data_IF_225532679258
#
_entry.id   IF_225532679258
#
_cell.length_a   1.000
_cell.length_b   1.000
_cell.length_c   1.000
_cell.angle_alpha   90.00
_cell.angle_beta   90.00
_cell.angle_gamma   90.00
#
_symmetry.space_group_name_H-M   'P 1'
#
loop_
_entity.id
_entity.type
_entity.pdbx_description
1 polymer ?
#
# COMPACT_ATOMS: atom_id res chain seq x y z
N UNK A 1 -30.29 -20.72 0.81
CA UNK A 1 -29.44 -21.32 0.07
C UNK A 1 -27.96 -21.14 0.58
N UNK A 2 -28.29 -20.59 0.86
CA UNK A 2 -26.66 -20.17 1.47
C UNK A 2 -26.38 -20.81 3.14
N UNK A 3 -27.12 -21.49 4.15
CA UNK A 3 -26.68 -22.03 4.85
C UNK A 3 -25.81 -23.72 4.91
N UNK A 4 -26.12 -24.01 3.88
CA UNK A 4 -25.74 -25.46 2.99
C UNK A 4 -24.12 -25.77 2.46
N UNK A 5 -23.61 -24.23 2.44
CA UNK A 5 -22.45 -24.05 1.54
C UNK A 5 -21.49 -25.64 1.65
N UNK A 6 -21.31 -26.89 2.62
CA UNK A 6 -20.24 -27.83 3.05
C UNK A 6 -21.07 -29.49 2.15
N UNK A 7 -21.35 -29.48 0.99
CA UNK A 7 -22.08 -30.34 0.29
C UNK A 7 -21.69 -30.08 -1.28
N UNK A 8 -20.52 -30.40 -1.80
CA UNK A 8 -20.16 -31.48 -2.31
C UNK A 8 -21.40 -32.01 -3.60
N UNK A 9 -21.75 -31.07 -4.45
CA UNK A 9 -22.62 -31.00 -5.88
C UNK A 9 -22.16 -31.85 -6.89
N UNK A 10 -20.54 -31.59 -7.30
CA UNK A 10 -19.87 -32.37 -7.91
C UNK A 10 -19.52 -31.39 -9.89
N UNK A 11 -19.62 -29.99 -9.18
CA UNK A 11 -19.75 -29.02 -9.91
C UNK A 11 -19.54 -27.77 -9.83
N UNK A 12 -18.46 -26.79 -10.58
CA UNK A 12 -17.47 -25.92 -10.34
C UNK A 12 -18.96 -24.76 -10.15
N UNK A 13 -18.43 -23.88 -8.88
CA UNK A 13 -19.30 -22.77 -8.20
C UNK A 13 -18.88 -21.69 -8.70
N UNK A 14 -19.79 -20.63 -9.01
CA UNK A 14 -19.56 -19.12 -9.37
C UNK A 14 -19.91 -18.83 -8.45
N UNK A 15 -19.61 -17.41 -7.25
CA UNK A 15 -19.84 -17.32 -6.14
C UNK A 15 -20.55 -15.32 -7.30
N UNK A 16 -21.76 -14.61 -7.40
CA UNK A 16 -21.91 -13.42 -7.25
C UNK A 16 -21.23 -12.25 -6.64
N UNK A 17 -20.96 -11.23 -7.39
CA UNK A 17 -20.41 -10.42 -6.44
C UNK A 17 -20.77 -9.89 -5.00
N UNK A 18 -22.08 -9.78 -5.15
CA UNK A 18 -22.90 -9.23 -3.17
C UNK A 18 -22.68 -10.62 -2.53
N UNK A 19 -22.24 -11.45 -2.70
CA UNK A 19 -21.64 -12.40 -1.48
C UNK A 19 -21.33 -12.22 -0.94
N UNK A 20 -22.39 -12.74 0.42
CA UNK A 20 -21.94 -12.07 2.19
C UNK A 20 -21.58 -13.07 3.09
N UNK A 21 -21.77 -14.57 2.56
CA UNK A 21 -21.87 -16.19 3.33
C UNK A 21 -20.66 -16.33 3.86
N UNK A 22 -20.28 -17.46 4.08
CA UNK A 22 -18.92 -17.27 5.04
C UNK A 22 -17.55 -16.86 4.03
N UNK A 23 -16.54 -16.39 5.04
CA UNK A 23 -15.49 -15.85 4.13
C UNK A 23 -14.40 -17.29 4.04
N UNK A 24 -14.61 -18.30 4.86
CA UNK A 24 -14.34 -19.57 4.82
C UNK A 24 -14.52 -20.68 3.82
N UNK A 25 -14.31 -20.96 2.72
CA UNK A 25 -14.71 -21.94 1.89
C UNK A 25 -14.15 -23.26 1.72
N UNK A 26 -14.64 -24.51 2.20
CA UNK A 26 -14.19 -25.43 2.22
C UNK A 26 -14.77 -26.24 1.08
N UNK A 27 -13.80 -26.64 -0.08
CA UNK A 27 -14.30 -26.86 -1.48
C UNK A 27 -13.64 -28.36 -2.18
N UNK A 28 -14.37 -29.04 -2.90
CA UNK A 28 -13.65 -29.86 -3.61
C UNK A 28 -13.71 -30.29 -5.13
N UNK A 29 -14.39 -29.08 -5.41
CA UNK A 29 -14.74 -28.68 -7.13
C UNK A 29 -14.28 -27.56 -7.33
N UNK A 30 -14.26 -26.91 -8.68
CA UNK A 30 -14.01 -25.63 -9.31
C UNK A 30 -14.46 -24.73 -8.71
N UNK A 31 -13.93 -23.02 -8.49
CA UNK A 31 -14.49 -22.24 -7.98
C UNK A 31 -14.40 -20.98 -8.61
N UNK A 32 -15.14 -20.12 -8.49
CA UNK A 32 -14.72 -18.65 -9.37
C UNK A 32 -15.38 -17.88 -8.39
N UNK A 33 -15.18 -17.09 -7.88
CA UNK A 33 -15.40 -15.72 -6.51
C UNK A 33 -15.69 -14.46 -7.68
N UNK A 34 -15.16 -14.48 -8.47
CA UNK A 34 -15.25 -13.22 -9.33
C UNK A 34 -14.75 -11.88 -8.58
N UNK A 35 -15.76 -10.77 -8.76
CA UNK A 35 -15.33 -9.58 -8.06
C UNK A 35 -15.08 -9.82 -6.78
N UNK A 36 -15.58 -10.72 -6.06
CA UNK A 36 -16.16 -10.84 -4.03
C UNK A 36 -14.85 -10.83 -3.40
N UNK A 37 -14.81 -9.35 -2.47
CA UNK A 37 -13.79 -9.57 -1.97
C UNK A 37 -13.97 -9.69 -0.27
N UNK A 38 -14.98 -10.81 -0.41
CA UNK A 38 -15.19 -10.98 0.99
C UNK A 38 -15.23 -12.80 1.35
N UNK A 39 -14.94 -13.38 0.27
CA UNK A 39 -13.60 -14.69 0.59
C UNK A 39 -12.32 -14.37 0.84
N UNK A 40 -12.01 -14.85 2.33
CA UNK A 40 -10.61 -14.51 3.17
C UNK A 40 -9.64 -15.95 2.92
N UNK A 41 -10.72 -17.21 3.05
CA UNK A 41 -9.74 -18.61 2.88
C UNK A 41 -10.56 -19.66 2.02
N UNK A 42 -9.99 -20.06 0.83
CA UNK A 42 -10.67 -20.86 0.61
C UNK A 42 -9.44 -22.34 0.44
N UNK A 43 -10.41 -23.22 1.26
CA UNK A 43 -9.42 -24.47 0.90
C UNK A 43 -10.41 -25.75 0.18
N UNK A 44 -9.19 -25.94 -0.80
CA UNK A 44 -9.13 -27.19 -1.40
C UNK A 44 -8.53 -28.11 -0.99
N UNK A 45 -9.10 -29.46 -1.15
CA UNK A 45 -8.62 -30.74 -0.69
C UNK A 45 -9.36 -31.88 -2.00
N UNK A 46 -8.69 -32.55 -1.74
CA UNK A 46 -8.67 -34.17 -2.77
C UNK A 46 -10.09 -34.63 -2.59
N UNK A 47 -10.51 -35.44 -3.18
CA UNK A 47 -12.04 -36.41 -3.03
C UNK A 47 -11.32 -38.15 -3.36
N UNK A 48 -11.98 -38.57 -3.70
CA UNK A 48 -11.46 -40.31 -3.69
C UNK A 48 -11.07 -40.26 -5.76
N UNK A 49 -11.47 -39.28 -5.88
CA UNK A 49 -11.18 -39.73 -7.58
C UNK A 49 -9.90 -38.65 -8.02
N UNK A 50 -9.13 -38.30 -8.61
CA UNK A 50 -8.40 -37.40 -9.81
C UNK A 50 -9.35 -36.40 -10.15
N UNK A 51 -9.22 -35.23 -9.85
CA UNK A 51 -9.44 -33.88 -10.40
C UNK A 51 -8.48 -33.23 -11.61
N UNK A 52 -8.94 -32.91 -12.18
CA UNK A 52 -8.97 -31.58 -13.17
C UNK A 52 -9.55 -29.96 -12.69
N UNK A 53 -9.07 -29.34 -11.68
CA UNK A 53 -10.24 -28.28 -11.90
C UNK A 53 -9.81 -26.59 -11.85
N UNK A 54 -10.36 -25.63 -11.79
CA UNK A 54 -10.11 -24.33 -12.06
C UNK A 54 -10.72 -23.57 -10.62
N UNK A 55 -9.37 -22.70 -10.17
CA UNK A 55 -9.66 -21.84 -9.00
C UNK A 55 -9.93 -20.55 -9.62
N UNK A 56 -10.48 -19.27 -9.32
CA UNK A 56 -10.27 -18.10 -8.90
C UNK A 56 -11.02 -17.28 -7.99
N UNK A 57 -9.55 -16.29 -7.32
CA UNK A 57 -9.98 -16.07 -6.20
C UNK A 57 -9.52 -14.48 -6.41
N UNK A 58 -9.98 -13.52 -5.22
CA UNK A 58 -9.74 -12.41 -5.53
C UNK A 58 -9.37 -11.75 -4.56
N UNK A 59 -8.28 -12.27 -3.67
CA UNK A 59 -7.17 -11.90 -2.36
C UNK A 59 -7.46 -12.81 -1.76
N UNK A 60 -7.15 -13.13 -0.45
CA UNK A 60 -6.63 -13.88 0.69
C UNK A 60 -6.23 -15.01 0.58
N UNK A 61 -6.50 -16.39 1.29
CA UNK A 61 -5.19 -17.48 1.35
C UNK A 61 -6.00 -18.40 0.34
N UNK A 62 -5.33 -19.34 -0.46
CA UNK A 62 -5.97 -20.63 -1.13
C UNK A 62 -4.49 -21.56 -0.45
N UNK A 63 -5.34 -22.61 0.77
CA UNK A 63 -4.90 -23.68 1.11
C UNK A 63 -5.40 -25.06 -0.05
N UNK A 64 -3.97 -25.67 -0.55
CA UNK A 64 -4.32 -27.03 -1.49
C UNK A 64 -3.64 -28.53 -0.35
N UNK A 65 -4.27 -28.83 -0.62
CA UNK A 65 -4.18 -30.49 -0.03
C UNK A 65 -4.92 -31.64 -0.72
N UNK A 66 -4.21 -31.89 -2.25
CA UNK A 66 -4.57 -32.53 -3.11
C UNK A 66 -3.57 -33.26 -3.97
N UNK A 67 -3.15 -34.39 -3.50
CA UNK A 67 -1.76 -35.14 -4.16
C UNK A 67 -2.03 -36.11 -5.49
N UNK A 68 -3.36 -36.00 -6.25
CA UNK A 68 -3.73 -36.61 -6.80
C UNK A 68 -4.81 -35.77 -7.73
N UNK A 69 -4.16 -34.72 -7.97
CA UNK A 69 -5.28 -33.41 -8.55
C UNK A 69 -4.65 -32.46 -9.30
N UNK A 70 -5.15 -32.28 -10.29
CA UNK A 70 -4.82 -30.83 -11.10
C UNK A 70 -5.18 -29.69 -10.67
N UNK A 71 -4.81 -28.33 -10.72
CA UNK A 71 -5.22 -27.16 -10.47
C UNK A 71 -4.75 -25.70 -11.44
N UNK A 72 -5.93 -25.18 -11.78
CA UNK A 72 -5.85 -24.08 -12.86
C UNK A 72 -6.07 -22.63 -11.58
N UNK A 73 -4.92 -22.33 -11.27
CA UNK A 73 -5.53 -20.73 -10.57
C UNK A 73 -5.18 -19.59 -10.97
N UNK A 74 -6.25 -18.79 -11.03
CA UNK A 74 -6.46 -17.69 -12.03
C UNK A 74 -7.13 -16.36 -10.18
N UNK A 75 -6.52 -15.12 -10.95
CA UNK A 75 -7.20 -14.08 -10.31
C UNK A 75 -5.90 -13.74 -9.10
N UNK A 76 -6.10 -13.28 -7.94
CA UNK A 76 -5.07 -12.73 -6.91
C UNK A 76 -5.42 -13.55 -5.54
N UNK A 77 -4.04 -13.59 -5.18
CA UNK A 77 -4.15 -14.28 -3.54
C UNK A 77 -3.01 -13.38 -2.74
N UNK A 78 -3.15 -13.43 -1.59
CA UNK A 78 -2.19 -12.80 -0.72
C UNK A 78 -1.38 -13.93 -0.52
N UNK A 79 -1.58 -15.13 -0.20
CA UNK A 79 -0.75 -16.56 0.27
C UNK A 79 -1.49 -17.65 -0.78
N UNK A 80 -1.23 -18.67 -1.26
CA UNK A 80 -1.29 -19.73 -2.21
C UNK A 80 -0.38 -20.99 -1.23
N UNK A 81 -1.13 -21.99 -0.49
CA UNK A 81 -0.69 -22.62 -0.07
C UNK A 81 -0.57 -24.03 0.00
N UNK A 82 0.19 -24.56 -0.49
CA UNK A 82 0.28 -26.02 -1.18
C UNK A 82 1.03 -26.98 -0.26
N UNK A 83 0.40 -27.68 0.30
CA UNK A 83 0.87 -29.03 1.32
C UNK A 83 1.06 -30.04 0.63
N UNK A 84 0.06 -30.26 -0.60
CA UNK A 84 0.27 -31.39 -1.49
C UNK A 84 -0.24 -31.46 -2.51
N UNK A 85 0.74 -31.15 -3.95
CA UNK A 85 -0.29 -31.80 -4.98
C UNK A 85 0.37 -32.86 -6.05
N UNK A 86 -0.37 -33.20 -7.33
CA UNK A 86 0.34 -34.15 -8.32
C UNK A 86 1.24 -34.03 -8.91
N UNK A 87 2.45 -34.59 -9.75
CA UNK A 87 3.27 -33.95 -10.40
C UNK A 87 2.54 -33.08 -11.69
N UNK A 88 3.49 -31.96 -11.79
CA UNK A 88 2.42 -31.88 -13.07
C UNK A 88 1.27 -30.70 -12.68
N UNK A 89 1.14 -30.08 -11.69
CA UNK A 89 -0.56 -30.13 -11.65
C UNK A 89 -0.62 -28.68 -11.11
N UNK A 90 0.02 -27.70 -10.43
CA UNK A 90 -0.42 -26.59 -10.04
C UNK A 90 -0.01 -25.40 -10.85
N UNK A 91 -0.99 -24.76 -11.45
CA UNK A 91 -0.60 -23.49 -12.47
C UNK A 91 -1.27 -22.69 -12.34
N UNK A 92 0.00 -21.72 -11.82
CA UNK A 92 -0.29 -20.68 -11.57
C UNK A 92 -0.69 -19.48 -12.81
N UNK A 93 -1.61 -18.74 -12.78
CA UNK A 93 -1.66 -17.98 -14.37
C UNK A 93 -2.30 -16.45 -14.03
N UNK A 94 -2.50 -15.99 -12.45
CA UNK A 94 -2.70 -15.17 -11.82
C UNK A 94 -1.87 -14.51 -11.04
N UNK A 95 -1.78 -13.77 -10.27
CA UNK A 95 -1.28 -12.36 -9.08
C UNK A 95 -1.00 -13.09 -7.55
N UNK A 96 0.23 -13.53 -7.45
CA UNK A 96 0.17 -14.10 -5.62
C UNK A 96 1.51 -13.60 -5.16
N UNK A 97 1.07 -12.64 -3.98
CA UNK A 97 2.03 -11.90 -2.99
C UNK A 97 3.04 -13.50 -2.40
N UNK A 98 2.20 -14.50 -2.05
CA UNK A 98 3.38 -15.59 -1.62
C UNK A 98 3.30 -17.01 -1.97
N UNK A 99 3.81 -17.86 -2.61
CA UNK A 99 3.20 -19.18 -2.78
C UNK A 99 4.24 -19.81 -1.55
N UNK A 100 3.83 -20.68 -1.35
CA UNK A 100 4.46 -21.93 -0.44
C UNK A 100 4.28 -23.19 -0.69
N UNK A 101 5.33 -23.85 -1.14
CA UNK A 101 4.81 -25.35 -1.48
C UNK A 101 6.00 -26.34 -0.40
N UNK A 102 4.85 -27.27 0.02
CA UNK A 102 5.96 -28.49 0.52
C UNK A 102 5.94 -29.83 -0.50
N UNK A 103 4.97 -30.28 -1.53
CA UNK A 103 5.29 -30.95 -2.26
C UNK A 103 4.43 -31.35 -3.52
N UNK A 104 5.15 -31.82 -4.45
CA UNK A 104 4.55 -31.59 -5.93
C UNK A 104 5.00 -30.54 -6.78
N UNK A 105 4.23 -30.20 -7.87
CA UNK A 105 5.15 -29.19 -8.28
C UNK A 105 4.05 -27.80 -8.52
N UNK A 106 4.88 -27.07 -9.27
CA UNK A 106 4.62 -25.36 -9.44
C UNK A 106 4.69 -25.19 -10.81
N UNK A 107 3.91 -24.63 -11.04
CA UNK A 107 3.96 -23.97 -12.57
C UNK A 107 3.72 -22.64 -12.57
N UNK A 108 4.75 -21.67 -12.51
CA UNK A 108 4.44 -20.07 -13.07
C UNK A 108 4.02 -19.86 -14.56
N UNK A 109 2.35 -19.86 -15.21
CA UNK A 109 2.36 -19.67 -16.32
C UNK A 109 2.77 -18.14 -16.73
N UNK A 110 2.79 -18.28 -17.95
CA UNK A 110 3.39 -16.52 -18.91
C UNK A 110 2.45 -15.62 -18.15
N UNK A 111 1.35 -15.75 -17.51
CA UNK A 111 0.95 -13.90 -17.12
C UNK A 111 1.02 -14.27 -15.59
N UNK A 112 1.48 -15.04 -15.12
CA UNK A 112 1.84 -15.46 -13.98
C UNK A 112 2.34 -14.16 -13.08
N UNK A 113 2.63 -13.74 -11.99
CA UNK A 113 3.04 -12.49 -11.32
C UNK A 113 3.01 -13.02 -9.97
N UNK A 114 4.23 -13.51 -9.63
CA UNK A 114 4.16 -14.11 -7.99
C UNK A 114 5.52 -13.05 -7.16
N UNK A 115 5.52 -12.85 -6.20
CA UNK A 115 6.29 -11.61 -5.16
C UNK A 115 7.09 -12.92 -5.02
N UNK A 116 6.59 -13.54 -4.17
CA UNK A 116 7.70 -14.76 -3.40
C UNK A 116 7.23 -15.98 -3.34
N UNK A 117 7.91 -16.81 -3.96
CA UNK A 117 8.05 -18.24 -4.12
C UNK A 117 8.65 -19.23 -3.28
N UNK A 118 8.19 -19.12 -1.93
CA UNK A 118 8.96 -20.23 -1.13
C UNK A 118 8.81 -21.62 -1.59
N UNK A 119 10.03 -22.15 -1.60
CA UNK A 119 10.17 -23.56 -1.59
C UNK A 119 10.61 -24.39 -0.34
N UNK A 120 9.47 -25.18 0.35
CA UNK A 120 9.81 -25.33 1.72
C UNK A 120 10.27 -26.93 1.74
N UNK A 121 10.68 -27.72 1.19
CA UNK A 121 11.54 -29.01 0.77
C UNK A 121 11.81 -28.93 -0.37
N UNK A 122 12.96 -29.98 -0.40
CA UNK A 122 13.72 -30.20 -1.76
C UNK A 122 13.21 -31.06 -2.96
N UNK A 123 11.96 -32.07 -2.37
CA UNK A 123 11.44 -32.87 -3.56
C UNK A 123 10.57 -31.87 -4.10
N UNK A 124 10.62 -30.84 -4.00
CA UNK A 124 9.02 -30.05 -4.88
C UNK A 124 10.00 -29.70 -6.42
N UNK A 125 9.71 -29.89 -7.40
CA UNK A 125 9.60 -29.36 -8.56
C UNK A 125 9.11 -28.03 -8.84
N UNK A 126 9.87 -27.00 -9.60
CA UNK A 126 9.02 -25.90 -9.95
C UNK A 126 9.72 -25.52 -11.76
N UNK A 127 8.84 -24.77 -12.04
CA UNK A 127 8.58 -24.56 -13.30
C UNK A 127 8.34 -23.24 -13.90
N UNK A 128 8.80 -22.27 -14.78
CA UNK A 128 8.76 -20.75 -15.03
C UNK A 128 8.72 -21.12 -16.55
N UNK A 129 7.66 -20.93 -16.86
CA UNK A 129 7.32 -20.61 -18.54
C UNK A 129 7.77 -19.35 -18.65
N UNK A 130 8.39 -19.28 -20.03
CA UNK A 130 9.07 -17.84 -20.60
C UNK A 130 8.70 -16.18 -20.41
N UNK A 131 7.72 -15.98 -20.10
CA UNK A 131 6.81 -14.84 -19.60
C UNK A 131 6.37 -15.42 -18.29
N UNK A 132 6.67 -15.64 -17.73
CA UNK A 132 6.59 -15.70 -16.22
C UNK A 132 6.90 -14.62 -15.30
N UNK A 133 6.56 -14.10 -14.13
CA UNK A 133 7.54 -13.34 -13.28
C UNK A 133 7.78 -13.86 -12.21
N UNK A 134 8.65 -14.24 -11.66
CA UNK A 134 8.60 -14.32 -10.13
C UNK A 134 9.49 -13.49 -9.61
N UNK A 135 9.54 -12.72 -8.69
CA UNK A 135 10.11 -11.96 -8.43
C UNK A 135 11.31 -12.25 -7.79
N UNK A 136 10.88 -12.93 -6.61
CA UNK A 136 11.61 -13.42 -5.13
C UNK A 136 11.69 -14.97 -5.41
N UNK A 137 13.00 -15.46 -4.83
CA UNK A 137 12.73 -16.99 -3.93
C UNK A 137 13.32 -16.83 -2.64
N UNK A 138 12.37 -17.32 -1.98
CA UNK A 138 12.86 -18.10 -0.54
C UNK A 138 12.56 -19.62 -0.31
N UNK A 139 13.80 -20.06 0.68
CA UNK A 139 13.19 -21.83 1.38
C UNK A 139 12.96 -22.02 2.44
N UNK A 140 12.47 -22.81 2.98
CA UNK A 140 11.96 -23.28 4.05
C UNK A 140 12.75 -23.74 5.12
N UNK A 141 14.39 -23.99 4.62
CA UNK A 141 15.52 -24.21 5.57
C UNK A 141 16.95 -24.41 4.96
N UNK A 142 17.74 -23.97 5.54
CA UNK A 142 19.12 -24.01 4.77
C UNK A 142 19.78 -24.90 4.07
N UNK A 143 18.96 -26.11 4.38
CA UNK A 143 19.54 -27.51 3.75
C UNK A 143 19.03 -27.57 2.32
N UNK A 144 17.45 -26.72 2.37
CA UNK A 144 16.77 -26.71 1.22
C UNK A 144 17.56 -26.60 -0.27
N UNK A 145 17.60 -27.44 -1.36
CA UNK A 145 17.70 -26.91 -2.74
C UNK A 145 16.73 -26.92 -3.84
N UNK A 146 16.56 -25.70 -3.80
CA UNK A 146 15.70 -24.86 -4.58
C UNK A 146 16.28 -25.57 -6.30
N UNK A 147 14.97 -26.10 -7.15
CA UNK A 147 15.39 -26.90 -8.52
C UNK A 147 14.20 -25.87 -9.26
N UNK A 148 14.38 -25.19 -10.38
CA UNK A 148 13.56 -24.54 -11.36
C UNK A 148 14.23 -24.85 -12.75
N UNK A 149 13.17 -25.20 -13.70
CA UNK A 149 13.72 -25.68 -15.22
C UNK A 149 14.37 -27.22 -15.26
N UNK A 150 14.37 -27.77 -13.98
CA UNK A 150 15.59 -28.40 -13.97
C UNK A 150 16.58 -28.18 -13.32
N UNK A 151 16.93 -26.90 -12.88
CA UNK A 151 18.55 -26.30 -13.06
C UNK A 151 18.22 -25.85 -11.42
N UNK A 152 19.13 -26.16 -10.71
CA UNK A 152 19.58 -25.81 -9.33
C UNK A 152 19.74 -24.19 -9.35
N UNK A 153 18.60 -23.64 -8.51
CA UNK A 153 18.95 -21.80 -8.34
C UNK A 153 19.42 -21.72 -6.73
N UNK A 154 20.30 -20.78 -7.13
CA UNK A 154 20.53 -19.83 -5.54
C UNK A 154 19.60 -19.02 -5.13
N UNK A 155 19.28 -19.30 -3.50
CA UNK A 155 18.60 -19.33 -3.11
C UNK A 155 19.21 -19.06 -1.34
N UNK A 156 19.45 -17.47 -0.88
CA UNK A 156 19.48 -17.45 -0.04
C UNK A 156 19.09 -16.67 1.02
N UNK A 157 17.85 -16.47 0.99
CA UNK A 157 16.58 -15.83 1.67
C UNK A 157 15.86 -17.26 2.54
N UNK A 158 15.93 -17.70 3.64
CA UNK A 158 15.17 -18.76 4.38
C UNK A 158 14.10 -17.71 4.98
N UNK A 159 12.95 -18.55 4.67
CA UNK A 159 11.50 -18.14 5.77
C UNK A 159 11.06 -19.12 6.15
N UNK A 160 10.26 -19.42 7.23
CA UNK A 160 9.53 -20.10 8.31
C UNK A 160 8.21 -19.82 7.28
N UNK A 161 6.94 -20.64 7.15
CA UNK A 161 5.55 -20.68 7.32
C UNK A 161 5.47 -19.62 7.96
N UNK A 162 5.75 -19.44 9.32
CA UNK A 162 4.82 -18.17 9.82
C UNK A 162 5.47 -16.70 8.95
N UNK A 163 6.72 -16.69 9.07
CA UNK A 163 7.29 -15.60 8.25
C UNK A 163 6.71 -14.74 6.78
N UNK A 164 6.03 -16.14 6.17
CA UNK A 164 5.13 -16.43 5.08
C UNK A 164 3.58 -15.50 5.49
N UNK A 165 3.14 -16.64 5.58
CA UNK A 165 2.03 -16.11 6.36
C UNK A 165 1.68 -14.97 7.51
N UNK A 166 2.74 -14.42 8.23
CA UNK A 166 2.91 -12.56 8.34
C UNK A 166 3.21 -12.17 7.12
N UNK A 167 3.72 -12.21 6.18
CA UNK A 167 4.33 -11.37 4.91
C UNK A 167 3.00 -11.43 4.09
N UNK A 168 2.47 -12.63 3.87
CA UNK A 168 0.91 -12.36 3.42
C UNK A 168 0.07 -11.58 3.64
N UNK A 169 -0.70 -11.50 5.19
CA UNK A 169 -1.09 -10.53 5.96
C UNK A 169 -1.36 -9.76 5.38
N UNK A 170 -0.36 -9.27 5.23
CA UNK A 170 -0.02 -7.77 5.10
C UNK A 170 -0.59 -6.95 3.51
N UNK A 171 -0.07 -8.15 2.89
CA UNK A 171 -0.08 -7.64 0.76
C UNK A 171 -1.68 -7.61 0.55
N UNK A 172 -2.86 -7.94 0.69
CA UNK A 172 -3.95 -7.75 0.71
C UNK A 172 -4.12 -7.25 -0.70
N UNK A 173 -3.56 -8.28 -1.74
CA UNK A 173 -4.12 -8.05 -3.50
C UNK A 173 -4.95 -8.77 -3.77
N UNK A 174 -5.69 -7.83 -4.67
CA UNK A 174 -6.74 -8.28 -5.50
C UNK A 174 -6.82 -7.97 -7.33
N UNK A 175 -7.26 -8.55 -8.26
CA UNK A 175 -7.52 -7.83 -9.15
C UNK A 175 -8.22 -7.29 -9.51
N UNK A 176 -9.56 -6.76 -8.50
CA UNK A 176 -10.84 -6.38 -8.63
C UNK A 176 -11.08 -5.24 -7.57
N UNK A 177 -11.48 -4.62 -7.70
CA UNK A 177 -11.71 -3.75 -6.53
C UNK A 177 -10.57 -3.10 -5.77
N UNK A 178 -9.28 -2.94 -6.28
CA UNK A 178 -7.97 -2.43 -5.78
C UNK A 178 -7.66 -0.83 -5.79
N UNK A 179 -7.49 -0.08 -4.86
CA UNK A 179 -7.33 1.45 -4.68
C UNK A 179 -6.08 1.77 -5.26
N UNK A 180 -5.24 1.20 -4.85
CA UNK A 180 -3.49 1.56 -5.35
C UNK A 180 -3.13 0.16 -6.00
N UNK A 181 -2.86 0.79 -7.75
CA UNK A 181 -1.44 0.31 -8.08
C UNK A 181 0.02 0.17 -7.94
N UNK A 182 1.11 -0.54 -7.96
CA UNK A 182 2.26 -0.71 -8.09
C UNK A 182 2.80 -2.32 -9.13
N UNK A 183 3.60 -1.62 -10.14
CA UNK A 183 4.43 -2.39 -10.85
C UNK A 183 3.19 -3.17 -11.65
N UNK A 184 1.88 -3.00 -11.79
CA UNK A 184 0.65 -3.94 -12.31
C UNK A 184 0.40 -4.86 -11.15
N UNK A 185 0.39 -4.85 -9.76
CA UNK A 185 0.03 -5.35 -8.94
C UNK A 185 -1.36 -4.62 -8.19
N UNK A 186 -2.53 -4.84 -8.01
CA UNK A 186 -3.47 -4.19 -7.21
C UNK A 186 -3.77 -4.73 -5.66
N UNK A 187 -3.74 -3.47 -4.98
CA UNK A 187 -3.95 -3.53 -3.33
C UNK A 187 -5.20 -3.13 -3.17
N UNK A 188 -5.90 -3.59 -2.28
CA UNK A 188 -7.02 -3.32 -1.68
C UNK A 188 -6.60 -1.96 -0.62
N UNK A 189 -5.05 -1.18 -0.12
CA UNK A 189 -5.24 -0.41 0.26
C UNK A 189 -4.14 0.54 0.46
N UNK A 190 -3.43 1.96 0.70
CA UNK A 190 -2.27 2.25 0.57
C UNK A 190 -0.91 1.61 1.09
N UNK A 191 -1.69 1.68 2.72
CA UNK A 191 -1.04 0.63 3.76
C UNK A 191 -0.53 -0.67 3.32
N UNK A 192 -1.40 -1.55 2.76
CA UNK A 192 -0.82 -2.55 1.99
C UNK A 192 0.13 -2.43 1.08
N UNK A 193 -0.20 -1.76 0.18
CA UNK A 193 1.00 -1.32 -1.28
C UNK A 193 2.07 -0.93 -0.56
N UNK A 194 2.30 0.29 0.32
CA UNK A 194 3.72 0.20 1.39
C UNK A 194 4.16 -0.83 1.65
N UNK A 195 3.86 -1.69 2.62
CA UNK A 195 4.09 -2.91 3.00
C UNK A 195 4.74 -3.41 1.80
N UNK A 196 3.93 -3.48 0.54
CA UNK A 196 5.03 -4.66 -0.41
C UNK A 196 5.50 -3.75 -1.21
N UNK A 197 5.61 -2.79 -1.05
CA UNK A 197 6.75 -2.03 -2.21
C UNK A 197 7.88 -1.80 -2.11
N UNK A 198 8.91 -1.90 -2.63
CA UNK A 198 10.10 -1.95 -2.69
C UNK A 198 10.65 -0.63 -2.41
N UNK A 199 12.03 -0.42 -2.06
CA UNK A 199 12.38 1.37 -2.44
C UNK A 199 12.88 1.52 -4.32
N UNK A 200 12.35 2.53 -3.96
CA UNK A 200 12.44 2.61 -5.68
C UNK A 200 11.02 3.05 -6.79
N UNK A 201 9.83 2.41 -5.88
CA UNK A 201 8.51 2.22 -6.41
C UNK A 201 7.79 3.07 -6.08
N UNK A 202 6.80 3.65 -7.48
CA UNK A 202 5.96 4.25 -7.33
C UNK A 202 4.43 3.43 -7.33
N UNK A 203 3.61 3.86 -5.93
CA UNK A 203 2.73 3.24 -5.29
C UNK A 203 1.58 4.54 -6.63
N UNK A 204 0.88 3.99 -7.25
CA UNK A 204 0.05 5.09 -7.71
C UNK A 204 -1.32 4.58 -7.33
N UNK A 205 -2.25 5.95 -6.68
CA UNK A 205 -3.81 5.48 -6.74
C UNK A 205 -4.95 5.47 -7.86
N UNK A 206 -5.44 4.39 -7.89
CA UNK A 206 -6.39 4.39 -9.00
C UNK A 206 -7.76 4.34 -8.78
N UNK A 207 -8.51 4.70 -6.76
CA UNK A 207 -9.72 5.42 -6.36
C UNK A 207 -9.52 5.55 -5.38
N UNK A 208 -10.37 6.81 -4.93
CA UNK A 208 -10.57 7.50 -3.18
C UNK A 208 -9.83 6.58 -2.35
N UNK A 209 -9.49 6.72 -0.92
CA UNK A 209 -9.10 5.81 -0.31
C UNK A 209 -10.03 6.76 1.46
N UNK A 210 -11.04 5.66 1.83
CA UNK A 210 -11.08 6.34 3.19
C UNK A 210 -10.85 4.99 4.06
N UNK A 211 -9.43 5.90 4.77
CA UNK A 211 -8.59 5.16 5.94
C UNK A 211 -9.28 5.26 7.43
N UNK A 212 -9.26 4.30 8.29
CA UNK A 212 -9.80 3.97 9.73
C UNK A 212 -8.16 3.88 10.59
N UNK A 213 -7.04 4.36 10.08
CA UNK A 213 -5.87 4.13 10.79
C UNK A 213 -4.91 4.79 10.03
N UNK A 214 -4.04 5.46 10.53
CA UNK A 214 -3.01 6.03 10.33
C UNK A 214 -2.16 5.64 9.44
N UNK A 215 -1.63 5.77 8.71
CA UNK A 215 -0.56 5.72 7.09
C UNK A 215 0.82 5.89 7.85
N UNK A 216 1.27 4.66 7.53
CA UNK A 216 3.10 4.85 8.45
C UNK A 216 3.79 4.37 7.14
N UNK A 217 5.18 5.25 6.65
CA UNK A 217 6.03 5.08 5.30
C UNK A 217 7.22 4.91 6.79
N UNK A 218 8.23 3.88 6.07
CA UNK A 218 9.56 3.78 6.31
C UNK A 218 10.28 3.52 5.27
N UNK A 219 9.84 4.14 3.81
CA UNK A 219 10.96 3.37 2.96
C UNK A 219 11.29 4.58 1.84
N UNK A 220 12.08 4.26 1.13
CA UNK A 220 12.12 4.96 -0.26
C UNK A 220 11.29 4.54 -1.54
N UNK A 221 10.08 5.49 -1.76
CA UNK A 221 9.10 5.77 -2.25
C UNK A 221 8.50 6.45 -2.55
N UNK A 222 7.63 6.97 -4.10
CA UNK A 222 6.78 7.72 -4.60
C UNK A 222 5.33 7.47 -4.39
N UNK A 223 4.55 8.05 -4.09
CA UNK A 223 2.95 7.95 -3.78
C UNK A 223 2.40 9.04 -4.66
N UNK A 224 2.05 8.56 -5.76
CA UNK A 224 0.66 9.40 -7.43
C UNK A 224 -0.34 9.29 -6.97
N UNK A 225 -0.95 10.29 -6.40
CA UNK A 225 -2.46 10.15 -5.84
C UNK A 225 -3.63 10.50 -7.30
N UNK A 226 -2.67 10.72 -8.61
CA UNK A 226 -3.41 10.27 -9.86
C UNK A 226 -4.79 10.61 -9.71
N UNK A 227 -5.05 12.31 -8.98
CA UNK A 227 -6.16 12.48 -8.87
C UNK A 227 -7.07 12.21 -8.02
N UNK A 228 -7.16 11.32 -6.91
CA UNK A 228 -7.69 10.34 -5.99
C UNK A 228 -7.11 10.88 -4.63
N UNK A 229 -7.98 10.81 -3.41
CA UNK A 229 -7.75 11.93 -2.15
C UNK A 229 -7.70 10.43 -1.21
N UNK A 230 -6.78 10.66 -0.70
CA UNK A 230 -6.89 9.80 1.29
C UNK A 230 -7.79 10.83 1.84
N UNK A 231 -8.38 10.06 2.84
CA UNK A 231 -9.07 10.85 3.86
C UNK A 231 -9.29 9.63 5.06
N UNK A 232 -8.68 10.15 6.39
CA UNK A 232 -9.27 9.63 7.33
C UNK A 232 -11.03 9.84 8.09
N UNK A 233 -11.74 8.61 7.86
CA UNK A 233 -13.15 8.76 8.29
C UNK A 233 -13.41 8.88 9.32
N UNK A 234 -12.85 8.22 10.43
CA UNK A 234 -13.11 8.06 11.70
C UNK A 234 -11.75 9.05 12.66
N UNK A 235 -11.95 9.32 13.99
CA UNK A 235 -11.10 10.07 14.74
C UNK A 235 -9.76 8.68 14.92
N UNK A 236 -8.51 8.97 14.59
CA UNK A 236 -7.22 8.17 14.58
C UNK A 236 -6.06 8.76 16.03
N UNK A 237 -6.16 9.99 16.25
CA UNK A 237 -5.64 10.62 17.36
C UNK A 237 -5.49 9.92 18.45
N UNK A 238 -4.47 9.43 18.87
CA UNK A 238 -4.07 8.49 20.14
C UNK A 238 -2.66 8.23 20.37
N UNK A 239 -2.59 9.90 21.15
CA UNK A 239 -1.15 10.27 21.20
C UNK A 239 -0.73 9.20 22.63
N UNK A 240 0.84 8.82 22.95
CA UNK A 240 1.82 9.65 22.12
C UNK A 240 2.28 8.91 20.75
N UNK A 241 1.30 7.70 20.09
CA UNK A 241 1.90 6.74 19.19
C UNK A 241 1.19 7.74 17.91
N UNK A 242 -0.01 7.73 17.66
CA UNK A 242 -1.00 8.40 16.43
C UNK A 242 -0.86 9.53 16.43
N UNK A 243 -0.89 10.54 15.65
CA UNK A 243 -1.02 11.98 15.71
C UNK A 243 -1.34 12.74 14.05
N UNK A 244 -0.80 11.75 12.80
CA UNK A 244 -1.44 12.06 11.52
C UNK A 244 -1.98 10.91 10.88
N UNK A 245 -2.37 11.16 9.92
CA UNK A 245 -3.21 10.52 8.88
C UNK A 245 -1.98 9.65 7.90
N UNK A 246 -0.75 10.57 7.60
CA UNK A 246 0.13 9.73 7.17
C UNK A 246 2.01 10.30 8.03
N UNK A 247 2.14 9.57 8.33
CA UNK A 247 3.24 9.71 9.70
C UNK A 247 4.77 8.88 8.29
N UNK A 248 5.77 9.81 7.84
CA UNK A 248 6.74 9.56 7.14
C UNK A 248 7.77 9.24 8.63
N UNK A 249 8.01 7.95 8.78
CA UNK A 249 9.12 7.41 9.65
C UNK A 249 10.54 7.16 9.30
N UNK A 250 10.76 6.95 8.29
CA UNK A 250 11.90 6.32 7.48
C UNK A 250 12.11 6.80 6.32
N UNK A 251 13.30 6.99 5.62
CA UNK A 251 13.21 6.78 4.14
C UNK A 251 13.57 8.31 3.82
N UNK A 252 12.98 8.23 2.32
CA UNK A 252 12.88 9.58 1.00
C UNK A 252 11.66 8.89 0.20
N UNK A 253 10.47 10.19 1.25
CA UNK A 253 9.26 9.89 0.02
C UNK A 253 9.14 10.95 -0.97
N UNK A 254 7.97 10.70 -1.72
CA UNK A 254 8.03 11.89 -2.70
C UNK A 254 6.53 11.57 -2.85
N UNK A 255 5.91 12.74 -2.43
CA UNK A 255 4.11 12.60 -2.92
C UNK A 255 4.23 13.52 -4.38
N UNK A 256 3.34 13.13 -5.21
CA UNK A 256 2.79 14.04 -6.27
C UNK A 256 1.65 13.40 -6.99
N UNK A 257 0.98 14.34 -7.78
CA UNK A 257 -0.38 14.29 -7.93
C UNK A 257 -0.11 13.83 -9.99
N UNK A 258 -0.28 13.36 -10.79
CA UNK A 258 -0.05 13.32 -12.01
C UNK A 258 -0.81 14.05 -12.60
N UNK A 259 -2.15 14.12 -12.14
CA UNK A 259 -3.17 15.29 -12.35
C UNK A 259 -3.07 16.68 -12.40
N UNK A 260 -2.15 16.98 -11.35
CA UNK A 260 -1.97 18.27 -10.99
C UNK A 260 -2.46 18.30 -9.58
N UNK A 261 -3.35 19.30 -9.08
CA UNK A 261 -3.61 19.58 -7.49
C UNK A 261 -4.93 18.76 -7.35
N UNK A 262 -5.32 18.07 -8.25
CA UNK A 262 -7.06 17.60 -7.82
C UNK A 262 -7.00 16.03 -6.92
N UNK A 263 -5.99 15.18 -6.39
CA UNK A 263 -5.70 14.48 -5.57
C UNK A 263 -4.75 14.62 -4.32
N UNK A 264 -4.32 13.86 -3.35
CA UNK A 264 -3.94 14.68 -2.31
C UNK A 264 -4.15 13.98 -0.78
N UNK A 265 -3.91 14.62 0.49
CA UNK A 265 -4.43 14.31 1.42
C UNK A 265 -5.67 15.04 2.28
N UNK A 266 -6.43 14.35 2.76
CA UNK A 266 -7.44 15.34 3.61
C UNK A 266 -7.49 14.86 5.36
N UNK A 267 -6.76 15.46 5.77
CA UNK A 267 -7.41 14.63 7.42
C UNK A 267 -8.87 15.26 7.80
N UNK A 268 -9.19 14.42 8.84
CA UNK A 268 -10.41 14.37 9.38
C UNK A 268 -10.10 16.03 10.29
N UNK A 269 -11.47 16.68 10.26
CA UNK A 269 -11.73 17.96 11.02
C UNK A 269 -11.75 17.60 12.20
N UNK A 270 -10.82 18.40 13.35
CA UNK A 270 -10.86 18.11 14.57
C UNK A 270 -10.27 17.02 15.09
N UNK A 271 -9.56 16.33 14.77
CA UNK A 271 -8.79 15.47 14.77
C UNK A 271 -6.94 15.49 14.43
N UNK A 272 -6.74 15.29 13.25
CA UNK A 272 -5.15 15.19 13.49
C UNK A 272 -4.69 15.62 12.23
N UNK A 273 -3.26 15.81 12.33
CA UNK A 273 -2.58 16.34 11.47
C UNK A 273 -2.38 15.40 10.37
N UNK A 274 -2.35 16.70 8.89
CA UNK A 274 -2.45 15.72 7.30
C UNK A 274 -1.25 14.97 7.32
N UNK A 275 0.17 15.31 7.66
CA UNK A 275 1.59 14.56 7.20
C UNK A 275 2.13 15.23 8.51
N UNK A 276 3.06 14.01 9.24
CA UNK A 276 3.72 13.78 10.58
C UNK A 276 5.30 13.73 9.77
N UNK A 277 6.89 14.27 9.88
CA UNK A 277 7.48 13.41 9.74
C UNK A 277 8.56 13.61 11.17
N UNK A 278 9.01 11.91 11.20
CA UNK A 278 9.63 11.91 12.06
C UNK A 278 11.00 11.26 11.81
N UNK A 279 12.23 10.81 13.33
CA UNK A 279 13.37 10.11 13.02
C UNK A 279 14.08 10.44 11.54
N UNK A 280 14.01 11.86 11.66
CA UNK A 280 15.21 12.27 10.68
C UNK A 280 14.61 11.67 8.81
N UNK A 281 13.55 10.97 8.96
CA UNK A 281 13.03 11.04 7.41
C UNK A 281 12.83 12.38 6.33
N UNK A 282 12.54 12.35 5.07
CA UNK A 282 12.70 12.99 4.22
C UNK A 282 11.86 13.08 3.49
N UNK A 283 10.47 14.29 3.45
CA UNK A 283 9.49 13.83 1.90
C UNK A 283 9.74 15.18 1.15
N UNK A 284 9.39 15.21 0.13
CA UNK A 284 8.95 16.33 -1.18
C UNK A 284 8.10 15.80 -1.19
N UNK A 285 7.87 16.96 -1.66
CA UNK A 285 5.90 17.70 -2.19
C UNK A 285 5.80 18.11 -3.70
N UNK A 286 5.79 17.60 -4.40
CA UNK A 286 6.13 17.37 -6.02
C UNK A 286 4.77 18.53 -6.61
N UNK A 287 3.60 18.24 -5.97
CA UNK A 287 2.01 19.08 -6.48
C UNK A 287 1.08 17.80 -5.84
N UNK A 288 -0.15 17.94 -5.61
CA UNK A 288 -1.40 17.78 -4.80
C UNK A 288 -1.86 18.52 -4.03
N UNK A 289 -2.77 17.93 -3.50
CA UNK A 289 -3.88 18.83 -2.30
C UNK A 289 -3.79 18.23 -1.46
N UNK A 290 -3.34 18.97 -0.24
CA UNK A 290 -3.16 18.81 1.57
C UNK A 290 -3.58 19.72 2.38
N UNK A 291 -4.90 18.83 2.88
CA UNK A 291 -5.58 19.59 3.67
C UNK A 291 -5.27 18.83 4.91
N UNK A 292 -4.32 19.54 6.24
CA UNK A 292 -4.78 19.49 7.27
C UNK A 292 -5.44 19.71 8.12
N UNK A 293 -5.99 19.11 9.26
CA UNK A 293 -6.74 19.97 10.57
C UNK A 293 -6.22 20.86 11.40
N UNK A 294 -4.96 20.75 11.72
CA UNK A 294 -4.23 21.98 12.89
C UNK A 294 -2.80 21.93 11.86
N UNK A 295 -2.83 21.05 11.34
CA UNK A 295 -1.14 20.81 10.23
C UNK A 295 -1.47 20.23 9.01
N UNK A 296 -0.93 20.90 7.92
CA UNK A 296 -1.04 20.04 7.00
C UNK A 296 0.24 19.26 7.07
N UNK A 297 1.21 19.81 7.40
CA UNK A 297 2.78 19.02 7.80
C UNK A 297 3.29 19.73 8.87
N UNK A 298 3.31 18.40 9.58
CA UNK A 298 4.27 18.85 11.03
C UNK A 298 5.63 17.92 10.64
N UNK A 299 6.55 18.49 10.95
CA UNK A 299 8.28 18.33 11.34
C UNK A 299 8.60 18.05 12.50
N UNK A 300 8.58 16.89 12.76
CA UNK A 300 8.73 16.37 14.41
C UNK A 300 10.22 16.42 14.01
N UNK A 301 10.80 15.99 13.38
CA UNK A 301 12.12 15.43 13.12
C UNK A 301 12.84 14.78 11.39
N UNK A 302 13.66 15.89 10.98
CA UNK A 302 13.38 15.47 9.44
C UNK A 302 13.34 16.60 8.57
N UNK A 303 13.28 16.51 7.35
CA UNK A 303 13.12 17.09 6.32
C UNK A 303 11.76 17.21 5.28
N UNK A 304 11.62 18.80 5.05
CA UNK A 304 10.44 18.66 4.07
C UNK A 304 10.93 19.74 3.25
N UNK A 305 10.86 19.02 1.99
CA UNK A 305 11.21 19.90 0.10
C UNK A 305 9.83 20.11 -0.13
N UNK A 306 9.31 21.57 -0.38
CA UNK A 306 7.87 21.50 -1.09
C UNK A 306 8.44 22.35 -2.74
N UNK A 307 8.38 21.60 -3.78
CA UNK A 307 8.51 21.84 -5.05
C UNK A 307 7.47 22.44 -5.71
N UNK A 308 6.34 22.05 -5.26
CA UNK A 308 4.50 22.20 -5.38
C UNK A 308 3.41 21.99 -4.47
N UNK A 309 2.35 21.89 -5.00
CA UNK A 309 1.40 21.12 -4.05
C UNK A 309 0.23 22.62 -4.09
N UNK A 310 -0.70 22.18 -3.40
CA UNK A 310 -1.58 23.23 -2.90
C UNK A 310 -2.18 23.28 -1.48
N UNK A 311 -1.82 23.93 -0.09
CA UNK A 311 -1.97 23.43 1.52
C UNK A 311 -3.17 24.01 1.86
N UNK A 312 -3.92 24.05 2.56
CA UNK A 312 -4.97 24.61 3.62
C UNK A 312 -5.28 23.72 4.73
N UNK A 313 -5.80 24.40 6.03
CA UNK A 313 -6.60 23.81 7.29
C UNK A 313 -7.95 23.50 7.45
N UNK A 314 -8.20 22.63 7.89
CA UNK A 314 -9.66 22.83 8.18
C UNK A 314 -9.74 23.49 9.75
N UNK A 315 -8.93 23.01 10.75
CA UNK A 315 -9.18 23.88 11.49
C UNK A 315 -8.01 25.00 12.18
N UNK A 316 -8.34 26.41 12.21
CA UNK A 316 -7.66 27.80 12.16
C UNK A 316 -7.19 27.70 14.02
N UNK A 317 -5.82 27.72 14.20
CA UNK A 317 -4.82 28.67 15.39
C UNK A 317 -4.99 30.31 15.45
N UNK A 318 -6.22 30.47 15.61
CA UNK A 318 -6.17 32.77 15.96
C UNK A 318 -5.60 32.95 16.72
N UNK A 319 -4.79 32.31 17.84
CA UNK A 319 -3.78 33.01 18.78
C UNK A 319 -2.20 32.77 17.86
N UNK A 320 -1.79 32.12 17.19
CA UNK A 320 -0.66 32.69 16.28
C UNK A 320 -0.83 33.12 15.24
N UNK A 321 -0.28 34.15 14.25
CA UNK A 321 -0.24 35.06 13.35
C UNK A 321 -2.16 35.47 12.86
N UNK A 322 -2.34 34.52 11.95
CA UNK A 322 -3.75 35.12 11.32
C UNK A 322 -4.57 33.79 11.29
N UNK A 323 -4.00 32.59 12.04
CA UNK A 323 -4.80 31.06 12.37
C UNK A 323 -3.96 30.22 11.40
N UNK A 324 -3.29 30.57 10.31
CA UNK A 324 -2.74 29.24 9.16
C UNK A 324 -1.42 29.24 9.32
N UNK A 325 -0.46 29.49 10.37
CA UNK A 325 0.99 29.61 10.52
C UNK A 325 0.86 28.46 10.96
N UNK A 326 0.18 27.67 11.51
CA UNK A 326 0.56 25.66 11.43
C UNK A 326 0.28 25.11 9.91
N UNK A 327 0.23 25.50 9.11
CA UNK A 327 -0.02 24.85 7.88
C UNK A 327 1.43 24.05 7.90
N UNK A 328 2.56 24.29 7.44
CA UNK A 328 3.41 24.00 7.90
C UNK A 328 4.10 24.01 9.25
N UNK A 329 4.49 23.41 10.53
CA UNK A 329 4.97 23.12 11.20
C UNK A 329 5.96 22.91 11.92
N UNK A 330 7.16 23.46 12.46
CA UNK A 330 7.74 22.43 13.10
C UNK A 330 7.84 22.33 14.67
N UNK A 331 8.65 21.46 15.02
CA UNK A 331 8.51 21.08 16.82
C UNK A 331 9.37 22.10 17.40
N UNK A 332 9.47 22.86 17.97
CA UNK A 332 9.91 24.06 17.97
C UNK A 332 11.39 23.48 18.90
N UNK A 333 11.97 22.50 19.87
CA UNK A 333 13.09 22.15 19.68
C UNK A 333 13.75 21.89 18.55
N UNK A 334 13.25 21.03 18.07
CA UNK A 334 13.70 20.48 16.73
C UNK A 334 14.09 21.32 15.30
N UNK A 335 13.42 22.56 15.66
CA UNK A 335 13.56 23.67 14.68
C UNK A 335 15.15 24.67 15.32
N UNK A 336 15.19 25.12 16.53
CA UNK A 336 16.27 25.36 16.57
C UNK A 336 17.43 24.79 17.05
N UNK A 337 17.61 23.55 17.39
CA UNK A 337 18.56 22.93 16.87
C UNK A 337 18.87 22.40 15.59
N UNK A 338 18.33 22.59 14.45
CA UNK A 338 18.10 22.19 13.15
C UNK A 338 18.35 20.75 13.24
N UNK A 339 17.51 20.08 13.41
CA UNK A 339 16.93 18.74 13.22
C UNK A 339 15.47 18.47 12.44
N UNK A 340 14.86 19.66 12.10
CA UNK A 340 13.76 19.60 11.38
C UNK A 340 13.66 20.81 11.05
N UNK A 341 13.75 20.50 9.38
CA UNK A 341 13.91 21.72 8.48
C UNK A 341 13.21 21.11 7.47
N UNK A 342 12.75 22.65 7.05
CA UNK A 342 11.62 23.18 5.77
C UNK A 342 12.12 23.71 4.84
N UNK A 343 12.31 23.44 3.59
CA UNK A 343 12.16 24.11 2.13
C UNK A 343 11.59 24.15 1.22
N UNK A 344 10.96 25.64 1.13
CA UNK A 344 9.70 25.82 -0.46
C UNK A 344 10.33 26.54 -1.31
N UNK A 345 10.31 26.14 -2.10
CA UNK A 345 10.66 26.36 -3.46
C UNK A 345 9.63 26.44 -4.58
N UNK A 346 8.03 26.14 -4.25
CA UNK A 346 6.96 26.10 -4.87
C UNK A 346 5.78 26.30 -3.95
N UNK A 347 4.39 25.97 -4.79
CA UNK A 347 3.32 25.37 -4.33
C UNK A 347 2.01 26.74 -4.02
N UNK A 348 1.24 26.37 -3.41
CA UNK A 348 0.07 27.39 -3.32
C UNK A 348 -0.51 27.84 -2.23
N UNK A 349 -0.43 28.32 -1.16
CA UNK A 349 -1.09 28.36 0.79
C UNK A 349 -2.07 28.88 0.68
N UNK A 350 -3.10 28.45 1.01
CA UNK A 350 -4.18 29.42 1.64
C UNK A 350 -3.72 30.06 2.97
N UNK A 351 -3.77 31.19 3.33
CA UNK A 351 -3.71 32.16 4.09
C UNK A 351 -2.29 31.92 5.09
N UNK A 352 -1.18 30.98 4.87
CA UNK A 352 -0.02 31.02 5.51
C UNK A 352 0.73 31.40 3.95
N UNK A 353 1.96 32.58 4.56
CA UNK A 353 2.94 32.93 4.21
C UNK A 353 4.49 32.50 5.18
N UNK A 354 5.16 31.49 4.13
CA UNK A 354 6.20 30.67 4.15
C UNK A 354 7.63 31.36 4.34
N UNK A 355 7.07 33.11 3.96
CA UNK A 355 8.17 33.94 3.77
C UNK A 355 8.36 34.43 5.35
N UNK A 356 7.16 34.79 5.75
CA UNK A 356 7.83 35.33 7.44
C UNK A 356 6.42 34.59 8.70
N UNK A 357 7.01 33.33 8.83
CA UNK A 357 6.37 32.51 9.88
C UNK A 357 5.88 33.11 11.41
N UNK A 358 4.91 32.87 11.41
CA UNK A 358 4.66 33.60 12.97
C UNK A 358 5.14 31.88 14.39
N UNK A 359 5.01 30.89 13.74
CA UNK A 359 4.61 30.13 14.32
C UNK A 359 5.98 29.54 15.15
N UNK A 360 7.17 29.38 13.67
CA UNK A 360 8.81 29.69 14.15
C UNK A 360 9.09 30.29 14.65
N UNK A 361 9.02 31.80 15.01
CA UNK A 361 8.95 33.26 14.99
C UNK A 361 9.06 33.84 14.16
N UNK A 362 8.46 35.13 14.16
CA UNK A 362 8.12 36.28 13.77
C UNK A 362 9.22 36.62 13.01
N UNK A 363 9.26 36.99 11.76
CA UNK A 363 10.40 37.10 10.36
C UNK A 363 11.35 36.11 9.94
N UNK A 364 10.47 34.92 10.68
CA UNK A 364 12.03 33.80 10.18
C UNK A 364 11.23 33.29 8.38
N UNK A 365 11.35 32.49 7.77
CA UNK A 365 11.32 31.86 6.92
C UNK A 365 11.83 30.36 6.07
N UNK A 366 10.82 29.86 5.68
CA UNK A 366 10.87 28.78 5.19
C UNK A 366 11.85 28.53 3.36
N UNK A 367 11.32 30.02 2.82
CA UNK A 367 12.04 30.01 1.52
C UNK A 367 13.25 29.46 1.46
N UNK A 368 13.33 28.48 0.42
CA UNK A 368 14.77 28.66 -0.26
C UNK A 368 15.30 29.63 -0.76
N UNK A 369 16.92 29.84 -1.23
CA UNK A 369 17.86 30.46 -1.79
C UNK A 369 17.19 30.51 -3.04
N UNK A 370 16.83 31.87 -3.71
CA UNK A 370 16.46 32.30 -5.41
C UNK A 370 15.05 32.31 -5.10
N UNK A 371 14.32 31.85 -4.35
CA UNK A 371 12.64 32.09 -4.47
C UNK A 371 12.09 33.41 -3.53
N UNK A 372 10.96 33.59 -4.19
CA UNK A 372 9.25 34.29 -3.48
C UNK A 372 8.51 34.16 -3.38
N UNK A 373 7.84 34.86 -2.77
CA UNK A 373 6.11 35.26 -2.39
C UNK A 373 5.62 36.30 -3.81
N UNK A 374 4.79 35.55 -4.19
CA UNK A 374 3.29 36.19 -4.89
C UNK A 374 1.76 36.23 -4.33
N UNK A 375 1.68 37.18 -3.73
CA UNK A 375 0.43 36.66 -3.19
C UNK A 375 -0.75 37.65 -3.93
N UNK A 376 -2.38 37.32 -4.03
CA UNK A 376 -3.05 37.57 -4.16
C UNK A 376 -4.51 37.47 -3.40
N UNK A 377 -5.52 38.25 -2.95
CA UNK A 377 -6.76 38.07 -2.12
C UNK A 377 -7.41 36.94 -2.75
N UNK A 378 -7.94 36.22 -1.39
CA UNK A 378 -7.96 35.13 -1.70
C UNK A 378 -10.09 35.05 -2.27
N UNK A 379 -10.39 34.39 -2.89
CA UNK A 379 -11.29 34.83 -4.13
C UNK A 379 -12.69 34.79 -3.18
N UNK A 380 -12.50 33.85 -1.95
CA UNK A 380 -13.77 33.49 -0.98
C UNK A 380 -13.87 34.17 0.21
N UNK A 381 -12.79 34.15 0.97
CA UNK A 381 -12.35 34.82 1.99
C UNK A 381 -11.31 35.97 2.38
N UNK A 382 -11.58 37.06 1.58
CA UNK A 382 -11.18 38.48 1.63
C UNK A 382 -10.50 38.57 2.79
N UNK A 383 -10.19 38.38 4.24
CA UNK A 383 -9.20 38.32 5.15
C UNK A 383 -7.81 37.63 5.20
N UNK A 384 -7.99 37.14 3.86
CA UNK A 384 -6.64 36.14 3.44
C UNK A 384 -6.04 36.17 2.38
N UNK A 385 -4.97 36.22 1.77
CA UNK A 385 -4.69 36.12 0.86
C UNK A 385 -4.12 34.30 0.40
N UNK A 386 -3.92 34.70 -0.64
CA UNK A 386 -2.75 33.24 -1.79
C UNK A 386 -2.01 33.15 -1.71
N UNK A 387 -0.80 32.37 -0.90
CA UNK A 387 0.22 32.61 -1.68
C UNK A 387 1.24 31.96 -2.41
N UNK A 388 1.46 32.26 -3.39
CA UNK A 388 2.17 31.66 -4.48
C UNK A 388 3.96 31.68 -4.68
N UNK A 389 4.36 30.51 -4.35
CA UNK A 389 6.02 30.20 -4.46
C UNK A 389 6.58 30.36 -6.36
N UNK A 390 7.40 31.00 -6.25
CA UNK A 390 7.87 31.38 -7.70
C UNK A 390 8.96 31.87 -7.63
N UNK A 391 10.29 31.57 -8.72
CA UNK A 391 11.60 31.65 -8.67
C UNK A 391 11.94 33.07 -8.67
N UNK A 392 12.59 33.50 -7.94
CA UNK A 392 12.69 35.30 -7.84
C UNK A 392 13.18 35.84 -9.10
#
# INVERSE_FOLDING_TARGET
>A
FADSYNADKGYSVYLNSGYSGNSTLDITTGLDVGENTNVDVVNYSKTTEAKDITIRTNGGTLNIDADTDSVDHYGANDLVNIKAIDTASYHENGVVAYVRIEAGHFVAENTSKVINLNVATSNVTVTEESSATVIAYSKGADDVVVTVNGEAKEVTEVKSEEEIKTGANDSALVTDGGVVEVNGLMFKSLQSAINMAQDGDTLKLVDDEKVTAAISIGKNITIDFNGYVVENIVDIWNEPTVNSLLSVKGGNVVLKDSTGNNGGLRAKQDDCYGIDIKNGASLTIESGKYIGNVSAVQVTEGKLIVTGGSFDLLQLWNQVGNGYDYTLNCIDSYYKDGTAKVFVQGGTFSGFDPSNNYAEGKGTSFLAEGYKVESVPHSSNPNINIYTIVKA
#
